data_IF_606916237076
#
_entry.id   IF_606916237076
#
_cell.length_a   1.000
_cell.length_b   1.000
_cell.length_c   1.000
_cell.angle_alpha   90.00
_cell.angle_beta   90.00
_cell.angle_gamma   90.00
#
_symmetry.space_group_name_H-M   'P 1'
#
loop_
_entity.id
_entity.type
_entity.pdbx_description
1 polymer ?
#
# COMPACT_ATOMS: atom_id res chain seq x y z
N UNK A 1 -0.69 68.41 -44.15
CA UNK A 1 -0.19 66.91 -43.66
C UNK A 1 1.00 67.46 -42.95
N UNK A 2 1.19 68.55 -42.27
CA UNK A 2 2.43 68.89 -41.24
C UNK A 2 2.09 68.82 -39.88
N UNK A 3 1.10 68.90 -39.59
CA UNK A 3 0.31 68.87 -38.11
C UNK A 3 0.44 67.36 -37.79
N UNK A 4 0.02 66.24 -38.68
CA UNK A 4 -0.22 65.30 -37.73
C UNK A 4 1.36 64.30 -37.85
N UNK A 5 2.39 65.00 -38.77
CA UNK A 5 3.63 64.50 -38.29
C UNK A 5 4.33 64.94 -37.73
N UNK A 6 3.80 66.21 -37.05
CA UNK A 6 4.48 66.11 -35.92
C UNK A 6 3.92 65.74 -34.41
N UNK A 7 2.84 65.78 -34.77
CA UNK A 7 2.01 64.77 -33.23
C UNK A 7 2.41 63.34 -33.26
N UNK A 8 2.87 62.80 -34.32
CA UNK A 8 3.69 61.55 -34.13
C UNK A 8 4.69 61.10 -34.02
N UNK A 9 5.54 62.21 -34.12
CA UNK A 9 6.70 62.29 -33.81
C UNK A 9 6.69 62.70 -32.27
N UNK A 10 5.86 63.27 -31.87
CA UNK A 10 5.98 64.25 -30.37
C UNK A 10 5.67 62.64 -29.12
N UNK A 11 4.60 61.82 -30.33
CA UNK A 11 3.98 60.66 -29.74
C UNK A 11 4.79 59.19 -29.24
N UNK A 12 5.27 59.39 -30.32
CA UNK A 12 7.23 58.34 -30.48
C UNK A 12 8.11 58.79 -29.28
N UNK A 13 8.61 60.14 -29.33
CA UNK A 13 9.49 60.64 -28.34
C UNK A 13 8.78 60.54 -26.77
N UNK A 14 7.70 60.36 -26.71
CA UNK A 14 6.80 60.32 -25.57
C UNK A 14 6.90 58.75 -25.04
N UNK A 15 6.50 57.69 -25.93
CA UNK A 15 6.39 55.98 -25.61
C UNK A 15 7.66 55.72 -25.64
N UNK A 16 8.76 56.11 -26.08
CA UNK A 16 10.24 56.23 -25.50
C UNK A 16 10.71 56.50 -24.16
N UNK A 17 9.72 57.56 -23.32
CA UNK A 17 10.61 57.62 -22.07
C UNK A 17 9.78 57.33 -20.90
N UNK A 18 9.49 55.99 -21.07
CA UNK A 18 9.14 55.63 -20.12
C UNK A 18 10.21 55.69 -19.02
N UNK A 19 10.51 55.61 -17.85
CA UNK A 19 11.38 55.81 -17.10
C UNK A 19 11.61 53.86 -16.81
N UNK A 20 12.88 53.91 -16.77
CA UNK A 20 13.21 52.21 -17.11
C UNK A 20 13.31 52.38 -15.10
N UNK A 21 12.09 52.11 -14.71
CA UNK A 21 12.07 51.95 -12.93
C UNK A 21 13.41 51.22 -12.50
N UNK A 22 14.87 51.88 -12.25
CA UNK A 22 15.09 51.38 -11.09
C UNK A 22 14.70 50.36 -10.58
N UNK A 23 14.91 48.75 -10.78
CA UNK A 23 14.18 48.16 -10.35
C UNK A 23 15.60 47.63 -9.18
N UNK A 24 14.80 48.17 -7.57
CA UNK A 24 15.90 48.25 -6.51
C UNK A 24 15.42 46.30 -6.46
N UNK A 25 17.05 46.58 -5.62
CA UNK A 25 17.13 45.18 -5.15
C UNK A 25 16.37 44.68 -4.82
N UNK A 26 16.05 43.29 -5.52
CA UNK A 26 15.29 42.34 -4.85
C UNK A 26 14.82 41.97 -3.16
N UNK A 27 13.74 42.40 -2.64
CA UNK A 27 13.88 42.24 -1.22
C UNK A 27 13.00 41.12 -0.56
N UNK A 28 13.30 40.32 0.16
CA UNK A 28 12.44 39.16 0.75
C UNK A 28 12.56 39.18 2.22
N UNK A 29 11.58 38.77 3.35
CA UNK A 29 11.63 39.09 4.78
C UNK A 29 11.96 37.67 5.57
N UNK A 30 12.66 37.83 6.76
CA UNK A 30 12.52 36.86 7.25
C UNK A 30 11.08 36.14 8.55
N UNK A 31 11.24 34.88 8.29
CA UNK A 31 9.68 34.95 8.87
C UNK A 31 10.20 33.52 10.04
N UNK A 32 9.46 34.30 10.90
CA UNK A 32 9.41 33.13 12.06
C UNK A 32 8.15 32.14 11.97
N UNK A 33 8.48 31.04 12.30
CA UNK A 33 7.08 29.75 11.79
C UNK A 33 7.98 28.41 12.28
N UNK A 34 6.92 27.55 11.56
CA UNK A 34 7.35 26.11 11.14
C UNK A 34 7.73 26.02 10.40
N UNK A 35 9.21 25.10 10.35
CA UNK A 35 9.95 24.62 9.07
C UNK A 35 9.41 23.03 8.91
N UNK A 36 9.41 22.79 7.63
CA UNK A 36 9.24 20.87 7.59
C UNK A 36 9.78 21.05 6.19
N UNK A 37 10.77 19.45 6.15
CA UNK A 37 11.02 19.22 5.09
C UNK A 37 10.39 17.58 4.76
N UNK A 38 10.27 17.48 3.71
CA UNK A 38 9.62 16.52 3.01
C UNK A 38 10.31 15.55 1.99
N UNK A 39 9.83 14.34 1.95
CA UNK A 39 9.87 13.26 1.05
C UNK A 39 8.79 13.18 0.43
N UNK A 40 8.78 13.56 -0.95
CA UNK A 40 8.12 13.55 -2.06
C UNK A 40 8.28 12.22 -2.42
N UNK A 41 7.22 10.88 -2.75
CA UNK A 41 7.30 9.45 -3.45
C UNK A 41 5.67 9.53 -3.93
N UNK A 42 6.19 8.77 -5.24
CA UNK A 42 4.83 8.22 -6.29
C UNK A 42 4.25 6.80 -5.34
N UNK A 43 3.33 6.16 -5.37
CA UNK A 43 3.04 4.72 -5.18
C UNK A 43 1.44 4.58 -5.60
N UNK A 44 1.07 3.45 -5.36
CA UNK A 44 0.06 2.98 -5.47
C UNK A 44 -0.93 2.06 -4.04
N UNK A 45 -2.16 2.91 -4.25
CA UNK A 45 -3.55 2.77 -3.08
C UNK A 45 -3.14 0.87 -3.11
N UNK A 46 -3.28 0.66 -1.78
CA UNK A 46 -3.39 -1.02 -1.96
C UNK A 46 -4.25 -1.46 -0.65
N UNK A 47 -5.61 -2.20 -0.21
CA UNK A 47 -5.82 -2.60 0.55
C UNK A 47 -4.81 -2.90 2.04
N UNK A 48 -5.06 -3.03 2.89
CA UNK A 48 -4.36 -3.75 4.19
C UNK A 48 -4.35 -5.24 3.84
N UNK A 49 -5.65 -5.54 3.55
CA UNK A 49 -5.70 -7.34 3.62
C UNK A 49 -6.38 -7.56 3.02
N UNK A 50 -6.10 -8.74 1.70
CA UNK A 50 -7.06 -9.00 0.63
C UNK A 50 -6.92 -10.81 0.54
N UNK A 51 -8.20 -11.63 0.26
CA UNK A 51 -8.17 -12.59 -0.04
C UNK A 51 -8.34 -13.27 -1.39
N UNK A 52 -7.45 -13.89 -1.71
CA UNK A 52 -8.12 -14.49 -3.10
C UNK A 52 -9.45 -15.78 -2.54
N UNK A 53 -10.54 -15.69 -3.64
CA UNK A 53 -11.43 -16.82 -4.10
C UNK A 53 -10.91 -17.92 -4.63
N UNK A 54 -10.25 -18.76 -4.39
CA UNK A 54 -10.09 -19.94 -5.20
C UNK A 54 -11.13 -21.64 -5.02
N UNK A 55 -12.15 -21.50 -6.13
CA UNK A 55 -12.45 -22.71 -5.52
C UNK A 55 -11.46 -24.14 -5.52
N UNK A 56 -11.68 -25.15 -4.65
CA UNK A 56 -11.17 -26.20 -4.42
C UNK A 56 -12.15 -27.48 -5.24
N UNK A 57 -12.80 -26.96 -5.96
CA UNK A 57 -13.10 -28.16 -6.65
C UNK A 57 -13.38 -27.72 -7.78
N UNK A 58 -13.55 -28.40 -9.58
CA UNK A 58 -13.20 -28.21 -10.83
C UNK A 58 -14.79 -28.37 -10.91
N UNK A 59 -15.17 -27.64 -12.03
CA UNK A 59 -16.56 -27.75 -12.67
C UNK A 59 -16.83 -26.34 -13.69
N UNK A 60 -18.10 -26.06 -13.69
CA UNK A 60 -18.40 -24.91 -14.44
C UNK A 60 -19.39 -24.41 -13.56
N UNK A 61 -18.86 -22.91 -13.26
CA UNK A 61 -19.73 -21.89 -12.76
C UNK A 61 -21.17 -22.03 -12.81
N UNK A 62 -22.16 -22.55 -12.23
CA UNK A 62 -23.77 -22.35 -12.16
C UNK A 62 -24.21 -21.02 -12.16
N UNK A 63 -23.95 -20.47 -10.98
CA UNK A 63 -24.43 -18.88 -10.42
C UNK A 63 -23.21 -18.33 -9.90
N UNK A 64 -23.86 -16.73 -9.74
CA UNK A 64 -22.80 -15.63 -8.89
C UNK A 64 -24.42 -14.92 -8.34
N UNK A 65 -23.68 -14.79 -6.91
CA UNK A 65 -24.74 -14.25 -6.27
C UNK A 65 -24.19 -13.15 -5.95
N UNK A 66 -22.85 -12.53 -6.38
CA UNK A 66 -22.37 -10.94 -5.73
C UNK A 66 -21.73 -10.37 -6.88
N UNK A 67 -21.49 -8.99 -6.77
CA UNK A 67 -21.29 -8.36 -7.85
C UNK A 67 -19.49 -7.53 -7.76
N UNK A 68 -19.22 -7.25 -8.17
CA UNK A 68 -18.00 -6.41 -8.15
C UNK A 68 -18.14 -5.13 -7.39
N UNK A 69 -17.16 -5.20 -6.19
CA UNK A 69 -17.82 -3.52 -5.79
C UNK A 69 -18.81 -3.78 -4.55
N UNK A 70 -19.39 -4.85 -4.55
CA UNK A 70 -20.28 -5.10 -3.46
C UNK A 70 -19.39 -5.62 -1.81
N UNK A 71 -19.92 -5.13 -0.90
CA UNK A 71 -19.76 -5.76 0.15
C UNK A 71 -20.04 -7.26 0.91
N UNK A 72 -19.81 -7.99 1.28
CA UNK A 72 -20.22 -9.67 1.98
C UNK A 72 -18.88 -9.50 2.96
N UNK A 73 -20.35 -10.47 3.84
CA UNK A 73 -19.31 -10.91 4.99
C UNK A 73 -19.25 -12.44 5.45
N UNK A 74 -17.92 -12.52 6.02
CA UNK A 74 -17.43 -14.01 6.09
C UNK A 74 -19.10 -14.99 5.98
N UNK A 75 -18.51 -15.97 5.67
CA UNK A 75 -19.21 -16.80 4.96
C UNK A 75 -20.30 -16.77 4.20
N UNK A 76 -20.86 -15.73 3.75
CA UNK A 76 -21.66 -15.38 2.39
C UNK A 76 -21.45 -16.32 1.18
N UNK A 77 -22.03 -16.35 0.51
CA UNK A 77 -22.51 -17.45 -0.50
C UNK A 77 -22.11 -16.84 -1.61
N UNK A 78 -20.77 -16.82 -2.31
CA UNK A 78 -20.46 -16.12 -3.43
C UNK A 78 -20.82 -16.38 -4.88
N UNK A 79 -20.80 -17.93 -4.58
CA UNK A 79 -20.84 -18.71 -6.26
C UNK A 79 -21.11 -20.21 -6.12
N UNK A 80 -21.97 -20.82 -7.10
CA UNK A 80 -21.94 -22.51 -7.01
C UNK A 80 -21.59 -22.65 -8.21
N UNK A 81 -20.62 -23.68 -8.08
CA UNK A 81 -20.05 -24.86 -8.97
C UNK A 81 -20.67 -25.70 -9.73
N UNK A 82 -21.61 -26.52 -10.91
CA UNK A 82 -21.90 -27.38 -11.36
C UNK A 82 -20.53 -28.41 -11.60
N UNK A 83 -20.79 -29.19 -10.59
CA UNK A 83 -19.79 -30.39 -11.47
C UNK A 83 -20.99 -32.44 -10.70
N UNK A 84 -21.38 -32.56 -12.29
CA UNK A 84 -21.87 -33.80 -12.00
C UNK A 84 -21.25 -35.15 -11.73
N UNK A 85 -19.87 -35.08 -11.30
CA UNK A 85 -18.93 -36.37 -11.07
C UNK A 85 -19.48 -36.29 -9.09
N UNK A 86 -18.79 -34.82 -8.71
CA UNK A 86 -19.52 -35.20 -7.12
C UNK A 86 -20.68 -35.71 -6.91
N UNK A 87 -22.21 -34.94 -8.19
CA UNK A 87 -23.50 -35.83 -7.63
C UNK A 87 -23.62 -37.00 -7.71
N UNK A 88 -22.79 -37.90 -8.51
CA UNK A 88 -22.47 -39.54 -8.78
C UNK A 88 -21.88 -40.16 -7.80
N UNK A 89 -20.87 -39.04 -7.04
CA UNK A 89 -19.98 -39.81 -5.77
C UNK A 89 -21.06 -39.66 -4.80
N UNK A 90 -21.87 -38.52 -4.10
CA UNK A 90 -22.92 -38.88 -3.21
C UNK A 90 -23.73 -39.74 -3.39
N UNK A 91 -24.09 -39.75 -4.51
CA UNK A 91 -25.55 -41.32 -4.75
C UNK A 91 -24.68 -42.77 -5.03
N UNK A 92 -23.91 -42.63 -5.41
CA UNK A 92 -23.44 -43.77 -5.05
C UNK A 92 -22.43 -44.64 -3.56
N UNK A 93 -22.03 -43.26 -2.57
CA UNK A 93 -21.86 -43.80 -1.05
C UNK A 93 -23.38 -43.78 -0.30
N UNK A 94 -24.19 -42.54 -1.12
CA UNK A 94 -25.52 -43.28 0.03
C UNK A 94 -26.35 -44.74 -0.55
N UNK A 95 -26.08 -45.40 -1.84
CA UNK A 95 -26.13 -46.52 -1.88
C UNK A 95 -25.33 -47.96 -1.31
N UNK A 96 -24.22 -47.10 -0.87
CA UNK A 96 -23.43 -48.10 -0.18
C UNK A 96 -23.72 -48.29 1.03
N UNK A 97 -23.86 -47.44 1.72
CA UNK A 97 -24.80 -47.12 2.72
C UNK A 97 -26.03 -48.12 2.86
N UNK A 98 -26.83 -47.86 2.41
CA UNK A 98 -28.21 -48.58 2.38
C UNK A 98 -27.81 -50.06 1.97
N UNK A 99 -27.01 -50.46 1.19
CA UNK A 99 -26.81 -52.02 1.04
C UNK A 99 -25.78 -52.27 2.86
N UNK A 100 -25.16 -51.57 3.14
CA UNK A 100 -24.51 -51.68 4.43
C UNK A 100 -25.52 -51.84 5.62
N UNK A 101 -26.26 -51.51 5.76
CA UNK A 101 -27.66 -51.49 6.12
C UNK A 101 -28.39 -52.69 6.57
N UNK A 102 -28.64 -52.83 5.14
CA UNK A 102 -29.47 -54.27 4.45
C UNK A 102 -28.29 -55.61 5.13
N UNK A 103 -26.94 -55.59 4.97
CA UNK A 103 -26.52 -56.05 5.91
C UNK A 103 -26.04 -56.92 6.71
N UNK A 104 -26.02 -55.83 7.63
CA UNK A 104 -26.14 -55.73 9.37
C UNK A 104 -27.74 -55.74 9.72
N UNK A 105 -28.71 -55.62 9.15
CA UNK A 105 -30.00 -55.82 9.07
C UNK A 105 -30.20 -57.51 9.10
N UNK A 106 -29.49 -57.94 7.74
CA UNK A 106 -29.54 -59.97 7.81
C UNK A 106 -28.75 -60.28 8.83
N UNK A 107 -27.77 -60.03 8.91
CA UNK A 107 -26.63 -60.38 10.18
C UNK A 107 -27.65 -60.19 11.33
N UNK A 108 -27.84 -59.37 12.17
CA UNK A 108 -28.98 -59.57 12.83
C UNK A 108 -30.17 -60.01 13.17
N UNK A 109 -30.60 -60.63 11.61
CA UNK A 109 -31.72 -61.67 12.09
C UNK A 109 -31.15 -62.55 12.15
N UNK A 110 -29.87 -63.36 11.77
CA UNK A 110 -29.21 -64.25 11.48
C UNK A 110 -28.84 -64.47 13.28
N UNK A 111 -28.45 -63.76 13.69
CA UNK A 111 -27.96 -64.24 15.28
C UNK A 111 -28.69 -63.73 16.27
N UNK A 112 -30.05 -63.50 15.70
CA UNK A 112 -31.51 -63.76 16.53
C UNK A 112 -31.95 -64.95 16.44
N UNK A 113 -32.47 -65.43 15.04
CA UNK A 113 -32.91 -66.76 15.19
C UNK A 113 -31.96 -68.01 15.49
N UNK A 114 -30.35 -67.95 15.46
CA UNK A 114 -29.50 -68.65 16.42
C UNK A 114 -29.50 -68.90 17.98
N UNK A 115 -29.59 -68.06 18.30
CA UNK A 115 -30.41 -67.46 19.88
C UNK A 115 -31.77 -68.15 20.14
N UNK A 116 -32.65 -67.98 19.19
CA UNK A 116 -33.89 -68.58 19.60
C UNK A 116 -34.15 -69.60 19.50
N UNK A 117 -33.41 -70.61 18.98
CA UNK A 117 -33.49 -72.30 18.40
C UNK A 117 -33.41 -73.26 20.35
N UNK A 118 -34.44 -73.20 20.93
CA UNK A 118 -34.02 -73.82 22.56
C UNK A 118 -33.47 -75.60 22.11
N UNK A 119 -32.56 -75.45 22.66
CA UNK A 119 -31.96 -76.27 23.15
C UNK A 119 -31.86 -77.45 23.96
N UNK A 120 -33.27 -77.79 23.94
CA UNK A 120 -33.85 -79.06 24.75
C UNK A 120 -33.03 -80.13 24.24
N UNK A 121 -32.42 -81.00 24.78
CA UNK A 121 -31.22 -82.51 24.83
C UNK A 121 -29.88 -82.10 24.63
N UNK A 122 -29.04 -81.63 24.62
CA UNK A 122 -27.79 -81.36 24.03
C UNK A 122 -26.58 -82.08 24.30
N UNK A 123 -25.88 -83.33 24.05
CA UNK A 123 -24.59 -83.83 24.21
C UNK A 123 -23.81 -82.59 24.12
N UNK A 124 -22.54 -82.88 24.72
CA UNK A 124 -21.53 -81.84 25.49
C UNK A 124 -20.70 -81.01 23.64
N UNK A 125 -20.74 -82.05 22.72
CA UNK A 125 -20.33 -81.52 21.76
C UNK A 125 -21.56 -80.83 20.98
N UNK A 126 -22.65 -81.10 21.19
CA UNK A 126 -23.83 -80.23 20.29
C UNK A 126 -23.56 -79.17 21.11
N UNK A 127 -23.31 -78.42 22.39
CA UNK A 127 -23.16 -77.50 22.93
C UNK A 127 -22.09 -76.78 22.45
N UNK A 128 -20.67 -77.11 22.22
CA UNK A 128 -19.83 -76.54 21.50
C UNK A 128 -20.04 -76.36 20.46
N UNK A 129 -20.81 -76.33 19.39
CA UNK A 129 -21.08 -76.36 18.49
C UNK A 129 -21.88 -75.26 18.26
N UNK A 130 -22.81 -75.38 19.48
CA UNK A 130 -24.11 -73.83 19.78
C UNK A 130 -23.27 -72.45 19.66
N UNK A 131 -22.20 -72.78 20.93
CA UNK A 131 -21.52 -71.82 20.99
C UNK A 131 -20.16 -71.07 19.99
N UNK A 132 -20.15 -71.86 18.92
CA UNK A 132 -19.01 -71.65 18.02
C UNK A 132 -19.97 -70.71 17.10
N UNK A 133 -21.40 -71.07 17.07
CA UNK A 133 -21.78 -70.80 15.95
C UNK A 133 -22.84 -69.20 16.52
N UNK A 134 -22.80 -69.49 17.71
CA UNK A 134 -23.23 -67.80 18.39
C UNK A 134 -22.38 -66.80 18.37
N UNK A 135 -20.78 -67.85 18.53
CA UNK A 135 -19.74 -66.59 18.13
C UNK A 135 -19.58 -66.11 16.71
N UNK A 136 -19.80 -66.88 15.93
CA UNK A 136 -19.42 -66.62 14.29
C UNK A 136 -20.69 -65.81 13.94
N UNK A 137 -22.39 -65.52 14.48
CA UNK A 137 -23.00 -64.63 14.31
C UNK A 137 -22.74 -63.13 14.67
N UNK A 138 -22.06 -63.32 15.99
CA UNK A 138 -21.52 -62.42 16.98
C UNK A 138 -20.31 -61.11 16.01
N UNK A 139 -19.69 -62.35 15.64
CA UNK A 139 -18.66 -61.68 14.54
C UNK A 139 -19.35 -61.18 13.32
N UNK A 140 -20.17 -61.56 12.52
CA UNK A 140 -20.95 -61.33 11.08
C UNK A 140 -21.45 -60.25 11.60
N UNK A 141 -21.87 -60.07 12.81
CA UNK A 141 -23.03 -58.58 13.50
C UNK A 141 -21.94 -57.59 13.60
N UNK A 142 -21.13 -57.58 14.09
CA UNK A 142 -19.42 -56.65 14.74
C UNK A 142 -18.83 -56.56 12.85
N UNK A 143 -18.88 -57.27 11.66
CA UNK A 143 -18.07 -57.16 10.72
C UNK A 143 -19.21 -55.93 9.57
N UNK A 144 -20.18 -56.33 9.45
CA UNK A 144 -21.56 -55.69 9.60
C UNK A 144 -21.61 -54.59 10.38
N UNK A 145 -21.10 -54.21 10.99
CA UNK A 145 -21.20 -52.89 12.09
C UNK A 145 -19.92 -52.01 11.50
N UNK A 146 -18.77 -52.58 11.35
CA UNK A 146 -18.12 -51.80 10.81
C UNK A 146 -17.81 -51.47 9.39
N UNK A 147 -18.46 -52.22 8.15
CA UNK A 147 -18.75 -51.91 7.10
C UNK A 147 -19.80 -50.68 6.83
N UNK A 148 -20.75 -50.57 7.56
CA UNK A 148 -21.96 -49.60 8.03
C UNK A 148 -20.74 -48.04 8.38
N UNK A 149 -20.15 -48.54 9.32
CA UNK A 149 -19.24 -47.46 9.93
C UNK A 149 -18.89 -46.89 8.82
N UNK A 150 -17.75 -47.81 7.70
CA UNK A 150 -17.15 -47.30 6.75
C UNK A 150 -17.95 -46.62 5.43
N UNK A 151 -18.98 -47.31 5.19
CA UNK A 151 -19.88 -46.72 4.30
C UNK A 151 -20.04 -45.13 4.31
N UNK A 152 -20.84 -45.12 6.22
CA UNK A 152 -20.89 -43.65 6.12
C UNK A 152 -19.62 -42.75 6.37
N UNK A 153 -19.02 -43.28 6.45
CA UNK A 153 -17.85 -42.26 6.49
C UNK A 153 -17.07 -41.86 4.89
N UNK A 154 -17.28 -42.60 4.08
CA UNK A 154 -17.31 -42.30 2.58
C UNK A 154 -18.54 -41.21 2.08
N UNK A 155 -19.78 -41.67 2.69
CA UNK A 155 -21.10 -40.90 2.53
C UNK A 155 -20.45 -39.24 2.86
N UNK A 156 -20.15 -39.43 4.52
CA UNK A 156 -19.59 -37.56 4.62
C UNK A 156 -18.55 -37.23 3.80
N UNK A 157 -17.75 -37.90 3.74
CA UNK A 157 -16.62 -37.92 2.57
C UNK A 157 -17.09 -37.36 1.68
N UNK A 158 -17.62 -37.60 0.97
CA UNK A 158 -17.88 -37.24 -0.40
C UNK A 158 -18.79 -36.47 -0.24
N UNK A 159 -20.04 -36.18 1.14
CA UNK A 159 -21.39 -34.75 1.05
C UNK A 159 -19.77 -33.73 1.07
N UNK A 160 -18.72 -33.74 2.01
CA UNK A 160 -18.06 -32.28 2.21
C UNK A 160 -17.37 -32.38 0.71
N UNK A 161 -17.08 -32.68 0.65
CA UNK A 161 -16.62 -32.47 -1.67
C UNK A 161 -17.42 -31.82 -1.85
N UNK A 162 -18.96 -32.40 -1.95
CA UNK A 162 -19.69 -31.84 -2.38
C UNK A 162 -20.64 -30.64 -1.97
N UNK A 163 -20.06 -30.12 -0.98
CA UNK A 163 -20.19 -29.10 -0.07
C UNK A 163 -19.39 -28.16 -0.68
N UNK A 164 -18.54 -28.53 -1.05
CA UNK A 164 -16.97 -27.65 -1.86
C UNK A 164 -17.60 -26.79 -2.71
N UNK A 165 -18.65 -27.48 -3.68
CA UNK A 165 -19.30 -26.33 -5.07
C UNK A 165 -19.86 -24.95 -4.44
N UNK A 166 -20.54 -25.09 -3.09
CA UNK A 166 -20.83 -23.83 -2.63
C UNK A 166 -19.46 -22.99 -2.35
N UNK A 167 -19.61 -21.85 -3.08
CA UNK A 167 -18.24 -21.00 -2.33
C UNK A 167 -18.71 -19.84 -1.63
N UNK A 168 -18.16 -19.95 -0.53
CA UNK A 168 -18.42 -18.58 0.10
C UNK A 168 -16.62 -17.80 0.84
N UNK A 169 -17.20 -16.60 0.95
CA UNK A 169 -16.17 -15.72 1.35
C UNK A 169 -15.86 -15.66 3.07
N UNK A 170 -13.95 -16.37 2.84
CA UNK A 170 -13.29 -16.24 3.85
C UNK A 170 -13.21 -15.63 4.95
N UNK A 171 -13.23 -14.30 4.46
CA UNK A 171 -13.36 -13.25 5.13
C UNK A 171 -14.13 -11.80 4.84
N UNK A 172 -14.79 -10.80 5.82
CA UNK A 172 -15.21 -9.84 5.02
C UNK A 172 -14.81 -8.80 4.38
N UNK A 173 -15.08 -8.12 3.50
CA UNK A 173 -14.48 -7.06 2.53
C UNK A 173 -15.63 -6.82 1.59
N UNK A 174 -15.14 -5.87 0.69
CA UNK A 174 -15.74 -5.66 -0.70
C UNK A 174 -15.03 -6.21 -1.79
N UNK A 175 -15.91 -7.16 -3.12
CA UNK A 175 -15.31 -7.72 -3.73
C UNK A 175 -14.30 -6.63 -4.72
N UNK A 176 -13.10 -6.36 -4.96
CA UNK A 176 -11.98 -5.99 -5.00
C UNK A 176 -12.22 -6.17 -7.10
N UNK A 177 -12.24 -7.54 -7.19
CA UNK A 177 -12.04 -7.96 -8.03
C UNK A 177 -13.01 -9.31 -8.74
N UNK A 178 -13.72 -9.34 -9.93
CA UNK A 178 -14.87 -10.42 -10.29
C UNK A 178 -14.04 -11.22 -11.77
N UNK A 179 -13.32 -11.85 -11.99
CA UNK A 179 -13.31 -12.54 -13.14
C UNK A 179 -14.17 -13.43 -13.24
N UNK A 180 -14.68 -14.53 -12.75
CA UNK A 180 -16.24 -15.05 -12.65
C UNK A 180 -16.93 -15.09 -13.34
N UNK A 181 -17.33 -15.52 -14.41
CA UNK A 181 -19.03 -15.66 -14.90
C UNK A 181 -19.03 -16.71 -15.43
N UNK A 182 -20.77 -17.05 -15.13
CA UNK A 182 -21.76 -18.34 -15.91
C UNK A 182 -21.51 -18.75 -16.69
N UNK A 183 -21.31 -19.97 -16.40
CA UNK A 183 -20.32 -21.16 -17.70
C UNK A 183 -18.90 -21.35 -18.00
N UNK A 184 -18.68 -20.34 -17.06
CA UNK A 184 -17.07 -20.78 -17.38
C UNK A 184 -16.24 -21.78 -16.38
N UNK A 185 -15.43 -22.49 -17.17
CA UNK A 185 -14.86 -23.62 -16.20
C UNK A 185 -13.71 -23.29 -15.66
N UNK A 186 -14.07 -24.27 -14.73
CA UNK A 186 -13.07 -23.65 -13.45
C UNK A 186 -12.03 -24.87 -13.58
N UNK A 187 -10.64 -24.92 -12.96
CA UNK A 187 -9.53 -26.11 -13.04
C UNK A 187 -8.48 -25.71 -11.85
N UNK A 188 -8.46 -26.13 -11.11
CA UNK A 188 -7.04 -26.31 -10.10
C UNK A 188 -7.38 -24.84 -9.34
N UNK A 189 -8.34 -24.69 -9.12
CA UNK A 189 -9.07 -23.02 -8.60
C UNK A 189 -8.86 -21.64 -9.22
N UNK A 190 -8.49 -21.84 -10.33
CA UNK A 190 -8.69 -20.70 -11.79
C UNK A 190 -9.50 -21.02 -12.85
N UNK A 191 -10.12 -20.13 -13.47
CA UNK A 191 -10.71 -19.34 -14.59
C UNK A 191 -10.15 -19.83 -15.68
N UNK A 192 -10.50 -20.55 -16.23
CA UNK A 192 -9.94 -21.04 -18.33
C UNK A 192 -10.86 -20.37 -18.77
N UNK A 193 -10.08 -19.06 -19.36
CA UNK A 193 -10.91 -18.20 -20.65
C UNK A 193 -10.98 -19.32 -21.81
N UNK A 194 -11.94 -18.90 -22.62
CA UNK A 194 -11.75 -19.40 -23.88
C UNK A 194 -11.03 -19.08 -25.00
N UNK A 195 -10.05 -18.02 -24.91
CA UNK A 195 -8.69 -17.96 -25.42
C UNK A 195 -7.12 -17.62 -24.48
N UNK A 196 -7.43 -18.13 -23.22
CA UNK A 196 -6.15 -18.11 -22.13
C UNK A 196 -5.31 -18.91 -22.35
N UNK A 197 -4.11 -18.62 -23.69
CA UNK A 197 -3.01 -19.56 -23.15
C UNK A 197 -2.16 -19.52 -22.52
N UNK A 198 -2.16 -18.14 -21.54
CA UNK A 198 -1.06 -17.74 -20.55
C UNK A 198 -1.79 -17.99 -18.97
N UNK A 199 -2.39 -19.35 -18.77
CA UNK A 199 -2.57 -19.73 -17.50
C UNK A 199 -3.87 -18.86 -16.95
N UNK A 200 -4.68 -19.85 -15.85
CA UNK A 200 -6.17 -19.58 -15.38
C UNK A 200 -5.94 -18.01 -14.59
N UNK A 201 -6.79 -17.22 -14.70
CA UNK A 201 -7.54 -16.33 -13.63
C UNK A 201 -7.55 -16.37 -12.27
N UNK A 202 -7.16 -15.76 -11.57
CA UNK A 202 -7.98 -16.42 -9.86
C UNK A 202 -9.51 -15.69 -10.38
N UNK A 203 -10.35 -16.51 -9.49
CA UNK A 203 -11.99 -16.80 -9.53
C UNK A 203 -12.55 -15.03 -9.22
N UNK A 204 -12.16 -14.17 -7.89
CA UNK A 204 -12.56 -13.23 -7.08
C UNK A 204 -11.82 -12.85 -6.18
N UNK A 205 -11.71 -11.47 -5.68
CA UNK A 205 -10.71 -11.29 -5.09
C UNK A 205 -11.41 -10.62 -3.75
N UNK A 206 -11.31 -10.60 -2.56
CA UNK A 206 -12.36 -9.48 -1.58
C UNK A 206 -10.64 -9.20 -0.55
N UNK A 207 -11.30 -7.85 -0.10
CA UNK A 207 -10.62 -7.27 0.24
C UNK A 207 -11.16 -6.01 1.62
N UNK A 208 -10.24 -5.58 2.47
CA UNK A 208 -11.12 -4.85 3.42
C UNK A 208 -10.30 -3.73 3.21
N UNK A 209 -10.88 -2.78 2.93
CA UNK A 209 -11.16 -1.71 2.04
C UNK A 209 -11.48 -0.39 3.36
N UNK A 210 -11.65 -0.36 4.96
CA UNK A 210 -12.15 0.34 5.79
C UNK A 210 -10.23 0.94 6.18
N UNK A 211 -9.32 -0.17 6.16
CA UNK A 211 -7.80 0.86 6.03
C UNK A 211 -7.12 0.81 5.01
N UNK A 212 -6.59 1.30 4.31
CA UNK A 212 -5.82 1.73 3.08
C UNK A 212 -4.55 1.47 3.29
N UNK A 213 -3.56 1.20 2.45
CA UNK A 213 -1.90 1.65 2.48
C UNK A 213 -1.74 2.22 1.44
N UNK A 214 -0.64 2.87 0.97
CA UNK A 214 0.13 3.66 0.12
C UNK A 214 1.20 3.10 -0.21
N UNK A 215 1.74 1.73 -1.34
CA UNK A 215 3.43 1.54 -0.86
C UNK A 215 3.74 2.65 -2.18
N UNK A 216 5.16 3.16 -1.78
CA UNK A 216 5.95 4.54 -2.32
C UNK A 216 7.10 3.88 -2.39
N UNK A 217 7.63 4.08 -3.61
CA UNK A 217 9.24 3.89 -4.21
C UNK A 217 10.03 5.18 -3.90
N UNK A 218 11.02 4.93 -2.82
CA UNK A 218 11.90 5.71 -1.76
C UNK A 218 13.37 5.65 -2.63
N UNK A 219 13.72 6.75 -3.11
CA UNK A 219 15.41 6.32 -3.64
C UNK A 219 16.31 6.53 -2.30
N UNK A 220 17.80 6.08 -2.73
CA UNK A 220 18.56 5.44 -1.13
C UNK A 220 19.01 6.48 -1.24
N UNK A 221 19.34 7.73 -1.48
CA UNK A 221 19.56 8.81 -0.44
C UNK A 221 18.04 9.89 0.00
N UNK A 222 17.08 9.77 0.07
CA UNK A 222 16.11 9.54 0.69
C UNK A 222 15.30 8.82 1.85
N UNK A 223 15.31 7.72 1.79
CA UNK A 223 15.08 6.60 2.86
C UNK A 223 16.30 6.75 4.15
N UNK A 224 17.17 7.31 3.84
CA UNK A 224 17.93 7.71 5.11
C UNK A 224 17.41 8.25 6.57
N UNK A 225 16.62 9.58 5.47
CA UNK A 225 15.89 10.93 6.27
C UNK A 225 14.21 10.22 6.85
N UNK A 226 13.73 8.81 6.50
CA UNK A 226 12.80 8.45 6.36
C UNK A 226 12.50 7.32 7.79
N UNK A 227 11.49 7.59 8.58
CA UNK A 227 11.49 6.90 10.07
C UNK A 227 10.22 5.98 9.53
N UNK A 228 9.87 5.03 10.68
CA UNK A 228 8.55 4.39 11.08
C UNK A 228 8.09 5.34 11.86
N UNK A 229 6.75 5.89 12.10
CA UNK A 229 5.90 6.64 12.89
C UNK A 229 5.65 8.19 12.20
N UNK A 230 6.45 8.49 11.01
CA UNK A 230 6.80 9.88 10.59
C UNK A 230 5.11 9.78 9.86
N UNK A 231 4.91 11.06 9.90
CA UNK A 231 3.73 11.96 9.42
C UNK A 231 3.57 11.60 8.13
N UNK A 232 2.36 11.36 7.14
CA UNK A 232 2.33 11.88 5.70
C UNK A 232 1.16 12.26 5.00
N UNK A 233 1.30 13.49 4.25
CA UNK A 233 0.11 13.83 3.95
C UNK A 233 0.01 13.24 2.16
N UNK A 234 -0.78 12.92 1.71
CA UNK A 234 -1.36 11.75 1.01
C UNK A 234 -2.44 12.39 -0.67
N UNK A 235 -1.93 12.78 -1.39
CA UNK A 235 -3.04 13.30 -2.56
C UNK A 235 -2.96 12.35 -3.58
N UNK A 236 -4.19 12.86 -4.31
CA UNK A 236 -4.63 11.48 -5.62
C UNK A 236 -4.82 12.24 -6.70
N UNK A 237 -4.19 12.36 -7.58
CA UNK A 237 -3.65 13.10 -8.79
C UNK A 237 -5.58 12.97 -9.64
N UNK A 238 -6.45 11.84 -9.65
CA UNK A 238 -7.93 11.20 -10.32
C UNK A 238 -8.57 12.21 -8.75
N UNK A 239 -8.35 12.58 -7.59
CA UNK A 239 -9.39 13.31 -7.05
C UNK A 239 -8.43 14.40 -6.23
N UNK A 240 -7.94 15.78 -6.69
CA UNK A 240 -7.37 16.75 -6.45
C UNK A 240 -8.06 17.13 -4.46
N UNK A 241 -9.45 17.14 -4.77
CA UNK A 241 -10.10 17.54 -3.47
C UNK A 241 -9.83 16.54 -2.06
N UNK A 242 -9.33 15.24 -2.36
CA UNK A 242 -9.28 14.30 -1.17
C UNK A 242 -7.83 14.54 -1.13
N UNK A 243 -7.46 15.26 0.59
CA UNK A 243 -5.71 14.74 1.09
C UNK A 243 -6.60 13.75 2.56
N UNK A 244 -5.35 12.72 2.14
CA UNK A 244 -5.51 11.62 3.43
C UNK A 244 -4.60 11.61 4.25
N UNK A 245 -4.64 11.89 5.50
CA UNK A 245 -3.51 11.57 6.62
C UNK A 245 -3.14 10.37 6.48
N UNK A 246 -1.59 9.89 6.34
CA UNK A 246 -1.06 8.92 6.45
C UNK A 246 0.12 8.48 7.91
N UNK A 247 0.59 7.36 7.92
CA UNK A 247 1.52 7.14 8.76
C UNK A 247 2.52 6.26 8.40
N UNK A 248 3.60 6.20 8.31
CA UNK A 248 4.82 5.51 7.67
C UNK A 248 4.55 4.26 9.09
N UNK A 249 4.32 3.06 8.14
CA UNK A 249 4.05 1.76 9.35
C UNK A 249 5.46 0.66 8.86
N UNK A 250 6.02 0.67 7.64
CA UNK A 250 7.00 -0.04 7.67
C UNK A 250 8.01 0.57 6.59
N UNK A 251 9.18 -0.17 6.72
CA UNK A 251 10.19 0.51 5.25
C UNK A 251 11.07 -1.14 4.99
N UNK A 252 11.01 -1.09 4.05
CA UNK A 252 11.60 -2.67 3.63
C UNK A 252 13.35 -2.50 3.54
N UNK A 253 13.44 -3.36 4.21
CA UNK A 253 14.58 -3.86 4.09
C UNK A 253 15.45 -4.09 2.95
N UNK A 254 15.01 -4.40 2.12
CA UNK A 254 15.48 -5.17 0.58
C UNK A 254 15.30 -4.28 -0.31
N UNK A 255 16.11 -3.45 -0.88
CA UNK A 255 15.98 -2.84 -1.90
C UNK A 255 15.22 -3.54 -3.58
N UNK A 256 14.84 -2.49 -4.12
CA UNK A 256 13.91 -3.05 -5.68
C UNK A 256 15.04 -2.17 -6.46
N UNK A 257 16.08 -3.36 -7.16
CA UNK A 257 16.42 -2.49 -8.26
C UNK A 257 15.56 -3.65 -9.32
N UNK A 258 14.95 -2.24 -10.70
CA UNK A 258 14.90 -2.37 -11.60
C UNK A 258 15.83 -2.71 -12.68
N UNK A 259 16.47 -3.67 -13.18
CA UNK A 259 17.56 -3.95 -13.99
C UNK A 259 16.86 -4.14 -15.16
N UNK A 260 15.60 -4.12 -15.56
CA UNK A 260 15.27 -4.71 -17.09
C UNK A 260 15.23 -3.48 -18.28
N UNK A 261 16.02 -2.37 -17.95
CA UNK A 261 16.39 -1.40 -18.88
C UNK A 261 17.85 -1.01 -19.29
N UNK A 262 18.89 -1.95 -19.82
CA UNK A 262 20.21 -1.37 -19.62
C UNK A 262 20.65 0.01 -19.83
N UNK A 263 20.20 0.54 -19.09
CA UNK A 263 20.84 1.81 -18.45
C UNK A 263 20.30 1.95 -16.85
N UNK A 264 21.40 2.15 -15.97
CA UNK A 264 21.54 2.03 -14.60
C UNK A 264 20.40 2.03 -13.69
N UNK A 265 20.26 1.13 -13.55
CA UNK A 265 18.90 0.53 -12.53
C UNK A 265 19.19 1.86 -11.57
N UNK A 266 18.04 2.78 -11.12
CA UNK A 266 18.00 3.28 -9.96
C UNK A 266 17.77 2.16 -8.69
N UNK A 267 18.32 2.18 -7.74
CA UNK A 267 18.05 1.27 -5.81
C UNK A 267 16.98 2.38 -5.30
N UNK A 268 15.85 1.68 -5.17
CA UNK A 268 14.33 1.94 -4.40
C UNK A 268 14.15 1.20 -3.36
N UNK A 269 13.93 1.91 -2.40
CA UNK A 269 12.73 0.84 -0.91
C UNK A 269 11.77 1.19 -1.27
N UNK A 270 10.95 0.39 -0.75
CA UNK A 270 9.40 0.15 -0.54
C UNK A 270 9.22 0.74 0.94
N UNK A 271 8.24 1.88 0.90
CA UNK A 271 7.65 2.44 2.17
C UNK A 271 6.09 2.37 2.51
N UNK A 272 5.45 1.68 3.16
CA UNK A 272 4.24 1.32 3.23
C UNK A 272 3.28 2.43 4.01
N UNK A 273 3.06 3.39 3.57
CA UNK A 273 2.37 4.45 3.96
C UNK A 273 0.72 4.09 4.70
N UNK A 274 0.27 3.85 6.10
CA UNK A 274 -1.26 3.72 6.63
C UNK A 274 -1.97 5.15 6.50
N UNK A 275 -3.48 4.53 6.05
CA UNK A 275 -4.39 5.43 6.05
C UNK A 275 -5.19 4.98 6.52
N UNK A 276 -5.61 5.55 8.16
CA UNK A 276 -6.63 4.97 8.52
C UNK A 276 -7.76 4.44 8.50
N UNK A 277 -8.10 5.93 7.87
CA UNK A 277 -9.70 6.58 7.39
C UNK A 277 -9.74 6.94 5.97
N UNK A 278 -10.10 6.12 4.94
CA UNK A 278 -9.13 6.15 3.63
C UNK A 278 -11.04 6.97 3.10
N UNK A 279 -11.54 7.92 2.30
CA UNK A 279 -12.50 8.14 1.56
C UNK A 279 -13.22 7.17 0.60
N UNK A 280 -14.43 6.65 0.73
CA UNK A 280 -15.31 5.69 -0.27
C UNK A 280 -15.19 5.97 -1.46
N UNK A 281 -14.68 7.16 -2.17
CA UNK A 281 -14.58 7.02 -3.60
C UNK A 281 -12.84 6.49 -4.14
N UNK A 282 -11.75 6.25 -3.11
CA UNK A 282 -10.89 5.48 -3.41
C UNK A 282 -11.14 4.01 -3.34
N UNK A 283 -10.18 3.36 -4.85
CA UNK A 283 -10.05 2.15 -5.00
C UNK A 283 -8.47 1.52 -4.81
N UNK A 284 -8.55 0.33 -4.66
CA UNK A 284 -7.21 -0.48 -4.67
C UNK A 284 -6.56 0.16 -6.21
N UNK A 285 -5.35 0.09 -5.83
CA UNK A 285 -4.64 0.56 -7.96
C UNK A 285 -4.67 2.38 -8.32
N UNK A 286 -5.01 2.58 -7.52
CA UNK A 286 -5.14 4.51 -7.91
C UNK A 286 -3.43 4.57 -7.57
N UNK A 287 -2.77 5.47 -8.34
CA UNK A 287 -1.72 6.25 -7.89
C UNK A 287 -1.95 7.68 -6.78
N UNK A 288 -1.29 7.41 -6.26
CA UNK A 288 -1.31 8.00 -4.89
C UNK A 288 0.13 8.78 -5.03
N UNK A 289 0.04 10.47 -4.27
CA UNK A 289 1.25 11.08 -4.08
C UNK A 289 1.57 11.34 -2.61
N UNK A 290 2.77 11.31 -2.17
CA UNK A 290 3.33 10.87 -0.62
C UNK A 290 4.21 12.12 -0.03
N UNK A 291 3.94 12.64 0.56
CA UNK A 291 4.86 13.74 0.75
C UNK A 291 5.13 13.08 2.48
N UNK A 292 6.08 13.00 2.26
CA UNK A 292 6.65 12.69 4.03
C UNK A 292 7.29 13.42 4.76
N UNK A 293 6.83 13.64 6.27
CA UNK A 293 7.10 15.03 6.50
C UNK A 293 8.52 13.84 7.61
N UNK A 294 9.56 14.39 6.96
CA UNK A 294 11.11 14.45 7.50
C UNK A 294 11.59 14.77 8.57
N UNK A 295 11.42 16.14 8.59
CA UNK A 295 11.68 16.86 9.81
C UNK A 295 10.66 17.98 10.38
N UNK A 296 10.69 18.19 11.22
CA UNK A 296 9.99 19.55 11.78
C UNK A 296 10.31 20.00 12.88
N UNK A 297 10.71 21.65 12.44
CA UNK A 297 11.10 22.18 13.84
C UNK A 297 10.36 23.87 13.76
N UNK A 298 9.35 23.62 15.26
CA UNK A 298 8.35 24.75 15.33
C UNK A 298 9.54 26.12 15.86
N UNK A 299 8.90 27.53 15.57
CA UNK A 299 9.04 28.40 16.17
C UNK A 299 10.97 28.39 15.88
N UNK A 300 10.65 28.50 14.66
CA UNK A 300 12.16 28.99 14.03
C UNK A 300 12.12 29.74 12.98
N UNK A 301 13.58 30.69 13.03
CA UNK A 301 13.83 32.01 11.96
C UNK A 301 13.94 31.26 10.71
N UNK A 302 13.27 31.36 9.59
CA UNK A 302 13.66 31.17 8.56
C UNK A 302 14.09 32.56 7.19
N UNK A 303 15.38 32.01 6.33
CA UNK A 303 15.34 32.79 5.88
C UNK A 303 15.17 32.08 3.82
N UNK A 304 14.87 33.16 2.97
CA UNK A 304 14.82 32.04 1.53
C UNK A 304 16.27 31.49 1.21
N UNK A 305 16.03 30.57 0.80
CA UNK A 305 17.73 30.09 0.53
C UNK A 305 18.40 30.81 -0.40
N UNK A 306 17.67 31.43 -1.38
CA UNK A 306 17.83 32.46 -2.47
C UNK A 306 19.07 33.34 -1.79
N UNK A 307 18.64 34.03 -0.41
CA UNK A 307 19.16 35.08 0.20
C UNK A 307 20.59 34.63 1.25
N UNK A 308 20.82 33.04 0.92
CA UNK A 308 22.25 33.10 1.70
C UNK A 308 23.63 32.96 0.93
N UNK A 309 24.18 33.75 0.82
CA UNK A 309 25.67 34.41 0.33
C UNK A 309 26.88 33.34 1.25
N UNK A 310 27.95 32.76 0.70
CA UNK A 310 28.72 31.45 0.72
C UNK A 310 30.29 32.23 0.29
N UNK A 311 31.01 32.35 0.70
CA UNK A 311 32.62 32.35 -0.18
C UNK A 311 33.31 31.14 -0.17
N UNK A 312 33.10 30.49 1.19
CA UNK A 312 33.85 29.80 1.04
C UNK A 312 33.19 28.10 1.25
N UNK A 313 31.91 27.59 1.21
CA UNK A 313 30.61 26.68 1.39
C UNK A 313 30.59 26.59 2.94
N UNK A 314 31.51 27.32 3.61
CA UNK A 314 31.59 27.24 4.86
C UNK A 314 30.51 27.87 6.24
N UNK A 315 30.90 29.26 5.67
CA UNK A 315 30.08 30.30 6.28
C UNK A 315 29.32 31.15 5.62
N UNK A 316 27.95 31.05 6.22
CA UNK A 316 26.81 31.45 5.30
C UNK A 316 26.30 33.55 5.98
N UNK A 317 26.13 34.13 5.27
CA UNK A 317 26.18 35.59 5.67
C UNK A 317 24.27 35.42 4.56
N UNK A 318 23.87 36.64 5.20
CA UNK A 318 22.71 37.14 4.84
C UNK A 318 22.45 38.87 4.78
N UNK A 319 22.08 39.79 3.88
CA UNK A 319 22.54 41.26 3.37
C UNK A 319 21.29 41.93 3.81
N UNK A 320 21.13 41.67 5.38
CA UNK A 320 20.17 42.92 6.22
C UNK A 320 19.82 44.35 5.70
N UNK A 321 18.84 44.89 4.81
CA UNK A 321 18.29 45.82 4.78
C UNK A 321 18.54 46.66 5.71
N UNK A 322 19.30 48.14 5.62
CA UNK A 322 18.97 49.49 6.89
C UNK A 322 18.30 50.22 6.27
N UNK A 323 17.63 49.70 5.08
CA UNK A 323 16.69 51.47 5.05
C UNK A 323 15.43 50.41 3.85
N UNK A 324 13.94 51.27 3.90
CA UNK A 324 12.85 50.64 3.13
C UNK A 324 13.10 50.36 1.89
N UNK A 325 14.64 50.44 1.05
CA UNK A 325 14.57 50.78 -0.64
C UNK A 325 15.53 49.62 -0.41
N UNK A 326 15.74 49.02 0.30
CA UNK A 326 16.84 47.94 0.36
C UNK A 326 18.19 48.40 -0.21
N UNK A 327 18.43 49.52 -0.22
CA UNK A 327 19.57 50.44 -1.12
C UNK A 327 21.54 49.80 -0.19
N UNK A 328 20.65 50.10 1.16
CA UNK A 328 21.85 50.14 2.00
C UNK A 328 21.52 48.97 3.00
N UNK A 329 22.80 47.72 2.98
CA UNK A 329 22.83 46.40 3.01
C UNK A 329 23.71 46.31 4.63
N UNK A 330 23.54 45.56 5.33
CA UNK A 330 24.98 44.73 6.46
C UNK A 330 24.85 43.78 6.34
N UNK A 331 25.66 43.32 6.18
CA UNK A 331 26.19 41.83 6.05
C UNK A 331 25.86 41.16 7.67
N UNK A 332 25.31 39.89 7.69
CA UNK A 332 25.10 39.40 9.14
C UNK A 332 25.50 38.38 8.88
N UNK A 333 26.49 37.14 9.47
CA UNK A 333 26.63 36.08 9.38
C UNK A 333 25.24 34.91 10.05
N UNK A 334 25.91 33.96 9.48
CA UNK A 334 23.62 33.33 10.06
C UNK A 334 24.93 31.88 10.09
N UNK A 335 24.63 31.05 10.76
CA UNK A 335 24.60 29.08 10.89
C UNK A 335 23.26 28.82 10.10
N UNK A 336 23.37 27.74 9.21
CA UNK A 336 22.45 27.22 8.56
C UNK A 336 22.79 25.95 9.68
N UNK A 337 21.14 25.51 9.74
CA UNK A 337 20.71 24.40 10.81
C UNK A 337 20.60 23.34 9.75
N UNK A 338 19.55 23.69 9.02
CA UNK A 338 18.69 23.00 8.12
C UNK A 338 18.82 23.76 7.06
N UNK A 339 18.31 22.92 5.54
CA UNK A 339 17.44 23.97 4.65
C UNK A 339 16.57 22.85 3.89
N UNK A 340 15.59 23.04 2.88
CA UNK A 340 14.93 22.86 1.93
C UNK A 340 15.43 23.86 0.59
N UNK A 341 14.42 23.55 -0.40
CA UNK A 341 14.42 24.35 -1.82
C UNK A 341 14.63 25.92 -1.88
N UNK A 342 13.51 25.75 -0.67
CA UNK A 342 12.82 27.49 -0.75
C UNK A 342 13.67 28.08 0.54
N UNK A 343 13.71 27.50 2.03
CA UNK A 343 13.76 27.86 3.30
C UNK A 343 15.37 27.61 3.31
N UNK A 344 15.79 27.98 4.71
CA UNK A 344 16.94 27.77 5.42
C UNK A 344 16.65 28.34 6.91
N UNK A 345 16.97 27.60 8.08
CA UNK A 345 16.64 27.59 9.40
C UNK A 345 17.78 28.08 9.35
N UNK A 346 17.72 29.20 10.08
CA UNK A 346 19.23 30.10 10.55
C UNK A 346 19.44 30.24 12.04
N UNK A 347 20.34 30.01 12.92
CA UNK A 347 20.74 30.26 14.31
C UNK A 347 21.52 29.11 14.36
N UNK A 348 21.71 29.33 16.14
CA UNK A 348 22.66 28.18 16.76
C UNK A 348 21.98 27.72 17.42
N UNK A 349 22.22 26.32 17.46
CA UNK A 349 21.26 25.14 18.45
C UNK A 349 21.20 25.63 19.80
N UNK A 350 20.32 26.18 20.45
CA UNK A 350 20.70 25.96 21.84
C UNK A 350 20.01 24.84 22.58
N UNK A 351 20.43 23.49 23.10
CA UNK A 351 20.36 22.49 23.60
C UNK A 351 19.48 23.30 25.33
N UNK A 352 18.52 23.01 25.64
CA UNK A 352 18.07 23.20 26.55
C UNK A 352 18.37 21.82 27.78
N UNK A 353 19.07 22.05 28.39
CA UNK A 353 18.87 20.91 29.73
C UNK A 353 17.85 21.21 30.88
N UNK A 354 17.05 19.95 30.99
CA UNK A 354 16.90 20.04 32.48
C UNK A 354 18.13 19.91 33.91
N UNK A 355 17.00 20.43 34.91
CA UNK A 355 17.86 20.52 36.36
C UNK A 355 18.28 19.00 36.01
N UNK A 356 18.68 18.00 36.12
CA UNK A 356 19.19 17.14 35.45
C UNK A 356 19.90 16.83 34.91
N UNK A 357 20.01 17.47 33.98
CA UNK A 357 21.11 17.69 32.48
C UNK A 357 20.77 16.66 31.47
N UNK A 358 19.26 16.39 30.96
CA UNK A 358 18.64 15.78 30.10
C UNK A 358 18.32 16.94 28.92
N UNK A 359 18.63 16.26 28.06
CA UNK A 359 18.05 17.12 26.56
C UNK A 359 16.25 17.15 26.82
N UNK A 360 15.80 18.50 27.04
CA UNK A 360 14.69 18.53 27.02
C UNK A 360 13.37 18.88 25.78
N UNK A 361 14.49 19.19 24.96
CA UNK A 361 14.15 19.33 23.15
C UNK A 361 15.03 19.54 22.13
N UNK A 362 15.61 19.54 20.65
CA UNK A 362 16.32 19.96 20.17
C UNK A 362 15.98 21.60 19.86
N UNK A 363 16.86 22.02 20.97
CA UNK A 363 17.02 23.74 21.11
C UNK A 363 17.02 24.60 20.05
N UNK A 364 15.61 25.31 19.71
CA UNK A 364 15.26 26.21 18.79
C UNK A 364 16.59 27.34 18.65
N UNK A 365 17.27 26.95 17.58
CA UNK A 365 18.14 27.82 16.91
C UNK A 365 17.64 29.49 16.78
N UNK A 366 18.73 29.93 17.82
CA UNK A 366 19.55 31.52 18.17
C UNK A 366 19.58 32.33 16.97
N UNK A 367 19.12 33.66 16.65
CA UNK A 367 19.76 34.26 15.09
C UNK A 367 19.82 35.47 15.92
N UNK A 368 20.67 36.34 15.23
CA UNK A 368 20.56 37.94 15.33
C UNK A 368 19.62 38.54 14.66
N UNK A 369 18.95 37.45 13.73
CA UNK A 369 17.61 37.81 13.02
C UNK A 369 16.36 38.17 13.48
N UNK A 370 15.33 38.64 13.09
CA UNK A 370 14.15 38.78 13.66
C UNK A 370 12.87 38.74 12.39
N UNK A 371 11.95 38.33 12.94
CA UNK A 371 10.65 38.28 12.28
C UNK A 371 10.21 39.58 11.50
N UNK A 372 10.26 39.92 10.37
CA UNK A 372 10.24 40.97 9.53
C UNK A 372 11.24 41.43 9.10
N UNK A 373 12.36 41.09 9.86
CA UNK A 373 13.35 41.51 8.94
C UNK A 373 13.73 41.72 7.69
N UNK A 374 14.25 42.88 6.70
CA UNK A 374 13.72 42.68 5.38
C UNK A 374 15.34 42.42 4.74
N UNK A 375 15.48 41.31 3.79
CA UNK A 375 16.91 40.43 3.56
C UNK A 375 16.61 40.98 2.11
N UNK A 376 18.15 40.79 1.28
CA UNK A 376 18.34 41.63 0.25
C UNK A 376 18.71 39.62 -0.73
N UNK A 377 17.53 39.66 -1.56
CA UNK A 377 17.42 38.41 -2.22
C UNK A 377 18.60 38.64 -3.50
N UNK A 378 18.54 39.93 -4.16
CA UNK A 378 19.22 39.85 -5.52
C UNK A 378 19.97 40.84 -5.29
N UNK A 379 21.53 41.39 -5.37
CA UNK A 379 22.20 42.78 -4.91
C UNK A 379 22.49 43.49 -6.68
N UNK A 380 21.66 42.98 -7.78
CA UNK A 380 21.82 44.00 -9.28
C UNK A 380 23.17 43.94 -9.49
N UNK A 381 23.90 43.08 -8.89
CA UNK A 381 24.69 42.78 -9.46
C UNK A 381 25.65 41.45 -10.30
N UNK A 382 24.75 41.28 -11.36
CA UNK A 382 24.93 40.10 -12.57
C UNK A 382 26.82 40.17 -12.53
N UNK A 383 26.97 38.83 -12.28
CA UNK A 383 28.13 38.84 -11.83
C UNK A 383 28.73 38.68 -13.41
N UNK A 384 28.85 39.74 -13.79
CA UNK A 384 30.05 39.31 -15.20
C UNK A 384 31.01 38.10 -15.04
N UNK A 385 30.70 37.21 -16.02
CA UNK A 385 31.72 36.34 -15.89
C UNK A 385 33.55 37.46 -16.83
N UNK A 386 33.62 37.99 -15.90
CA UNK A 386 35.15 38.42 -16.55
C UNK A 386 35.94 37.49 -17.11
N UNK A 387 36.34 36.69 -18.62
CA UNK A 387 37.07 36.34 -18.68
C UNK A 387 37.87 37.54 -19.38
N UNK A 388 38.34 38.44 -19.04
CA UNK A 388 39.50 38.83 -19.61
C UNK A 388 41.07 38.68 -19.39
N UNK A 389 41.47 37.54 -19.78
CA UNK A 389 43.22 37.26 -20.17
C UNK A 389 43.74 38.45 -21.07
N UNK A 390 44.21 39.72 -20.37
CA UNK A 390 45.16 40.57 -20.83
C UNK A 390 46.57 39.86 -20.49
N UNK A 391 46.77 38.97 -21.17
CA UNK A 391 48.73 38.79 -21.23
C UNK A 391 49.08 40.02 -22.09
N UNK A 392 50.46 40.93 -21.49
CA UNK A 392 50.71 41.38 -21.82
C UNK A 392 52.06 40.54 -23.13
N UNK A 393 52.30 40.70 -24.20
CA UNK A 393 52.65 40.25 -25.16
C UNK A 393 54.08 40.78 -24.98
N UNK A 394 55.07 40.23 -24.85
CA UNK A 394 56.56 40.55 -24.38
C UNK A 394 57.08 40.67 -25.73
N UNK A 395 57.29 41.66 -26.53
CA UNK A 395 58.26 41.76 -28.10
C UNK A 395 60.01 41.68 -27.28
N UNK A 396 60.87 40.65 -27.77
CA UNK A 396 61.98 41.42 -27.28
C UNK A 396 62.85 39.72 -27.65
N UNK A 397 63.28 39.94 -28.88
CA UNK A 397 64.49 39.42 -29.50
C UNK A 397 64.01 37.97 -29.61
#
# INVERSE_FOLDING_TARGET
MGVIALIAIVATLVINAQPQGDSGPATDMVTEGTFSTTVEAKGQLKPISSSVVSPSVDGTVDSINVQAGQSVNEGDVLMTIKNDELDRNVAEAQRAVAAAQEDLANAQKAATAAQATPTTDVDEASAAAGISAASADTNAVSAAQRSLASAQANLDQANAKAASRTITAPSSGSIVELNAKVGATVTGGMIMGESDTSGGKQCMQIADLSKMKVTVQVGEKDIAKIAVGQSANVTYPAFPDIVSQGTVTAIASVATSDFSSGSGGSVTFNVDILIEAPDSRLKPGMTAEVSVVTEKLDDVVMVPTMALMTEDGEHYYVNLATDSEGKKTRRVKVTVVTQNDNEAVVGKTQVKRDDQGNEINPGVPVTKLRDGDTIVTDTGTGMAAGGGDNMPVDEGM
#
